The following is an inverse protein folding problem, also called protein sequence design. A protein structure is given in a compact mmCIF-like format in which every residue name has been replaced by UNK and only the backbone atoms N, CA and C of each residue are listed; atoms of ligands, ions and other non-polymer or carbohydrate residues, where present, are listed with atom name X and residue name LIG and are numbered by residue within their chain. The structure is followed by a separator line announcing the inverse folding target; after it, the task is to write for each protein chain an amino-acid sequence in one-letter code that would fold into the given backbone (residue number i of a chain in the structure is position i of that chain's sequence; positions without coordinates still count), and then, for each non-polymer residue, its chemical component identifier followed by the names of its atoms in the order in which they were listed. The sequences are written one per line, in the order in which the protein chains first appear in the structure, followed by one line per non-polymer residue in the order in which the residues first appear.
data_IF_408830286908
#
_entry.id   IF_408830286908
#
_cell.length_a   1.000
_cell.length_b   1.000
_cell.length_c   1.000
_cell.angle_alpha   90.00
_cell.angle_beta   90.00
_cell.angle_gamma   90.00
#
_symmetry.space_group_name_H-M   'P 1'
#
loop_
_entity.id
_entity.type
_entity.pdbx_description
1 polymer ?
#
# COMPACT_ATOMS: atom_id res chain seq x y z
N UNK A 1 7.55 17.64 36.32
CA UNK A 1 8.26 17.42 35.09
C UNK A 1 9.00 16.97 35.25
N UNK A 2 9.46 15.51 34.32
CA UNK A 2 10.30 14.05 34.01
C UNK A 2 11.02 15.03 33.25
N UNK A 3 12.51 14.81 33.37
CA UNK A 3 13.50 15.39 32.65
C UNK A 3 13.24 14.43 31.01
N UNK A 4 13.19 15.13 30.20
CA UNK A 4 12.93 14.57 29.04
C UNK A 4 14.51 14.47 28.46
N UNK A 5 14.63 13.30 28.42
CA UNK A 5 16.62 12.79 27.82
C UNK A 5 16.84 13.08 26.79
N UNK A 6 17.86 13.85 26.52
CA UNK A 6 18.44 13.70 25.03
C UNK A 6 18.34 12.69 24.33
N UNK A 7 18.47 11.51 24.64
CA UNK A 7 18.00 9.93 23.83
C UNK A 7 16.62 10.18 23.20
N UNK A 8 15.37 10.47 24.06
CA UNK A 8 14.04 10.62 23.84
C UNK A 8 13.97 11.25 22.76
N UNK A 9 14.70 12.96 22.50
CA UNK A 9 13.91 13.77 21.49
C UNK A 9 15.21 13.64 20.17
N UNK A 10 16.24 12.80 20.20
CA UNK A 10 16.72 12.09 19.14
C UNK A 10 16.09 11.07 18.43
N UNK A 11 15.63 10.36 19.04
CA UNK A 11 14.70 8.79 18.38
C UNK A 11 13.46 10.05 18.07
N UNK A 12 13.03 10.64 18.59
CA UNK A 12 11.58 11.10 17.83
C UNK A 12 12.07 11.98 16.80
N UNK A 13 12.88 12.27 16.29
CA UNK A 13 13.47 13.49 14.93
C UNK A 13 13.96 12.21 14.22
N UNK A 14 14.76 11.28 14.75
CA UNK A 14 14.85 10.28 13.78
C UNK A 14 13.45 9.61 12.86
N UNK A 15 12.41 9.39 13.94
CA UNK A 15 11.49 8.93 13.36
C UNK A 15 10.56 9.84 12.53
N UNK A 16 10.56 11.09 12.89
CA UNK A 16 10.04 12.05 11.78
C UNK A 16 10.68 12.10 10.66
N UNK A 17 12.61 11.94 10.57
CA UNK A 17 12.98 12.16 9.20
C UNK A 17 13.18 10.89 8.41
N UNK A 18 12.48 9.73 8.52
CA UNK A 18 12.21 8.15 8.13
C UNK A 18 11.18 8.52 7.64
N UNK A 19 10.05 9.09 8.33
CA UNK A 19 8.63 8.87 7.65
C UNK A 19 8.65 10.27 7.05
N UNK A 20 9.21 11.36 7.25
CA UNK A 20 9.17 12.33 6.17
C UNK A 20 9.80 11.84 4.81
N UNK A 21 11.06 11.42 4.75
CA UNK A 21 11.86 10.32 3.76
C UNK A 21 10.52 9.44 3.22
N UNK A 22 10.23 8.43 3.62
CA UNK A 22 9.09 8.45 3.44
C UNK A 22 7.67 8.43 2.32
N UNK A 23 7.59 9.31 2.80
CA UNK A 23 6.88 10.60 2.12
C UNK A 23 6.85 11.14 0.79
N UNK A 24 8.49 11.73 1.17
CA UNK A 24 8.98 12.42 0.11
C UNK A 24 9.42 10.83 -1.35
N UNK A 25 9.64 9.95 -0.93
CA UNK A 25 9.94 8.63 -1.56
C UNK A 25 8.71 8.30 -2.53
N UNK A 26 7.84 7.85 -2.23
CA UNK A 26 6.38 7.40 -2.39
C UNK A 26 5.39 8.55 -3.21
N UNK A 27 5.61 9.54 -2.50
CA UNK A 27 5.42 10.87 -3.59
C UNK A 27 6.12 10.99 -4.73
N UNK A 28 7.06 10.82 -4.80
CA UNK A 28 8.12 11.22 -5.91
C UNK A 28 7.83 9.74 -7.02
N UNK A 29 8.27 8.90 -6.19
CA UNK A 29 8.71 7.67 -7.13
C UNK A 29 7.33 6.40 -7.74
N UNK A 30 6.29 6.47 -6.52
CA UNK A 30 4.92 6.04 -6.85
C UNK A 30 4.08 7.02 -6.77
N UNK A 31 3.36 7.98 -6.42
CA UNK A 31 2.64 8.82 -7.20
C UNK A 31 3.02 9.86 -8.48
N UNK A 32 4.35 11.01 -8.59
CA UNK A 32 4.37 11.26 -9.37
C UNK A 32 4.89 11.04 -10.94
N UNK A 33 5.46 9.96 -11.20
CA UNK A 33 5.86 9.62 -12.08
C UNK A 33 4.97 8.64 -12.76
N UNK A 34 3.83 8.22 -12.30
CA UNK A 34 2.67 7.29 -12.45
C UNK A 34 1.56 9.00 -13.19
N UNK A 35 1.15 9.62 -12.34
CA UNK A 35 0.87 10.72 -13.25
C UNK A 35 1.56 11.17 -14.39
N UNK A 36 2.42 11.57 -14.12
CA UNK A 36 3.33 12.32 -15.22
C UNK A 36 3.53 11.46 -16.68
N UNK A 37 3.54 10.22 -16.10
CA UNK A 37 3.42 8.78 -17.41
C UNK A 37 2.01 9.28 -18.01
N UNK A 38 1.19 9.43 -17.62
CA UNK A 38 -0.67 9.31 -18.07
C UNK A 38 -0.66 11.14 -18.85
N UNK A 39 -0.13 11.93 -18.20
CA UNK A 39 -0.05 13.24 -18.59
C UNK A 39 0.80 13.59 -19.75
N UNK A 40 2.20 12.83 -20.33
CA UNK A 40 2.48 12.78 -20.92
C UNK A 40 4.00 13.44 -21.20
N UNK A 41 4.59 13.85 -20.43
CA UNK A 41 6.02 14.02 -19.96
C UNK A 41 7.28 13.03 -19.97
N UNK A 42 6.14 12.09 -19.75
CA UNK A 42 7.42 11.07 -19.48
C UNK A 42 6.74 9.56 -19.94
N UNK A 43 7.60 8.47 -20.34
CA UNK A 43 7.70 7.73 -20.96
C UNK A 43 6.33 6.70 -20.24
N UNK A 44 5.07 7.02 -20.77
CA UNK A 44 3.78 5.77 -19.99
C UNK A 44 4.70 4.50 -19.50
N UNK A 45 3.66 4.17 -18.15
CA UNK A 45 3.73 2.59 -18.47
C UNK A 45 2.79 1.82 -19.41
N UNK A 46 3.62 1.52 -20.26
CA UNK A 46 2.89 0.42 -21.12
C UNK A 46 3.22 -1.10 -21.48
N UNK A 47 3.58 -1.48 -20.08
CA UNK A 47 3.31 -2.86 -19.90
C UNK A 47 2.44 -3.09 -17.92
N UNK A 48 2.12 -4.14 -17.76
CA UNK A 48 1.80 -4.59 -16.41
C UNK A 48 2.27 -6.06 -16.42
N UNK A 49 2.17 -6.58 -15.63
CA UNK A 49 2.72 -7.98 -15.12
C UNK A 49 1.45 -8.63 -14.41
N UNK A 50 0.75 -9.37 -15.56
CA UNK A 50 -0.30 -10.82 -15.42
C UNK A 50 -0.19 -12.30 -15.03
N UNK A 51 -0.77 -12.57 -14.67
CA UNK A 51 -1.31 -14.14 -14.31
C UNK A 51 -1.78 -14.91 -15.66
N UNK A 52 -1.02 -16.00 -15.87
CA UNK A 52 -1.32 -16.39 -16.82
C UNK A 52 -2.40 -18.09 -16.18
N UNK A 53 -3.69 -18.51 -17.37
CA UNK A 53 -4.52 -19.31 -16.69
C UNK A 53 -4.09 -20.98 -17.26
N UNK A 54 -2.92 -20.91 -18.25
CA UNK A 54 -1.83 -21.60 -18.76
C UNK A 54 -0.28 -21.28 -18.18
N UNK A 55 0.63 -22.69 -17.58
CA UNK A 55 1.94 -22.10 -18.09
C UNK A 55 2.77 -21.74 -19.04
N UNK A 56 3.32 -20.66 -19.12
CA UNK A 56 4.69 -20.42 -20.16
C UNK A 56 4.60 -21.38 -21.23
N UNK A 57 4.82 -21.86 -22.52
CA UNK A 57 5.06 -22.94 -23.27
C UNK A 57 6.68 -23.07 -23.20
N UNK A 58 7.59 -22.85 -21.89
CA UNK A 58 9.18 -22.82 -22.64
C UNK A 58 8.99 -24.31 -23.00
N UNK A 59 10.25 -24.41 -24.22
CA UNK A 59 10.56 -25.65 -24.83
C UNK A 59 11.08 -25.98 -24.03
N UNK A 60 10.95 -27.82 -23.76
CA UNK A 60 11.40 -28.83 -23.10
C UNK A 60 12.67 -28.82 -23.49
N UNK A 61 13.40 -28.38 -22.33
CA UNK A 61 14.76 -28.58 -22.53
C UNK A 61 14.81 -29.24 -20.82
N UNK A 62 15.39 -30.67 -21.49
CA UNK A 62 15.78 -31.53 -20.12
C UNK A 62 16.99 -31.83 -19.75
N UNK A 63 18.02 -31.71 -18.91
CA UNK A 63 19.14 -32.29 -18.89
C UNK A 63 19.38 -32.62 -17.65
N UNK A 64 19.98 -33.96 -17.54
CA UNK A 64 21.10 -34.06 -16.03
C UNK A 64 20.20 -34.33 -15.05
N UNK A 65 18.25 -34.63 -15.01
CA UNK A 65 17.33 -34.53 -13.71
C UNK A 65 17.14 -32.84 -13.91
N UNK A 66 17.80 -31.99 -14.62
CA UNK A 66 17.00 -30.49 -14.62
C UNK A 66 16.02 -30.22 -15.61
N UNK A 67 14.64 -30.08 -15.50
CA UNK A 67 13.87 -29.59 -16.42
C UNK A 67 13.14 -27.93 -16.20
N UNK A 68 13.17 -27.67 -17.28
CA UNK A 68 12.60 -25.72 -17.14
C UNK A 68 11.25 -26.02 -17.60
N UNK A 69 10.83 -25.09 -16.74
CA UNK A 69 9.21 -25.36 -16.65
C UNK A 69 9.06 -23.65 -16.69
N UNK A 70 7.96 -23.38 -17.42
CA UNK A 70 7.08 -21.75 -17.92
C UNK A 70 6.63 -21.53 -16.66
N UNK A 71 6.40 -20.70 -16.43
CA UNK A 71 5.58 -19.93 -14.79
C UNK A 71 4.49 -19.68 -15.64
N UNK A 72 3.49 -19.16 -14.28
CA UNK A 72 2.28 -18.04 -14.61
C UNK A 72 2.13 -16.73 -14.85
N UNK A 73 3.41 -15.94 -14.86
CA UNK A 73 3.97 -15.02 -15.09
C UNK A 73 4.00 -14.55 -16.81
N UNK A 74 3.23 -13.51 -17.07
CA UNK A 74 3.39 -13.18 -18.54
C UNK A 74 3.40 -11.37 -18.42
N UNK A 75 3.72 -10.51 -19.38
CA UNK A 75 3.77 -8.95 -19.11
C UNK A 75 2.58 -8.72 -20.28
N UNK A 76 1.88 -8.07 -19.87
CA UNK A 76 0.99 -7.43 -20.75
C UNK A 76 1.64 -6.03 -21.40
N UNK A 77 1.62 -5.94 -22.28
CA UNK A 77 2.20 -4.82 -23.06
C UNK A 77 0.57 -4.35 -23.88
N UNK A 78 0.73 -2.89 -23.82
CA UNK A 78 -0.17 -2.09 -24.71
C UNK A 78 0.61 -1.49 -25.56
N UNK A 79 0.51 -1.49 -26.78
CA UNK A 79 1.62 -1.18 -28.21
C UNK A 79 0.92 0.54 -27.92
N UNK A 80 1.44 1.50 -28.32
CA UNK A 80 1.06 2.60 -28.12
C UNK A 80 -0.50 2.94 -26.92
N UNK A 81 -0.23 3.17 -26.57
CA UNK A 81 -1.01 3.30 -25.61
C UNK A 81 -2.03 4.73 -25.29
N UNK A 82 -3.12 4.98 -25.57
CA UNK A 82 -4.58 5.82 -25.45
C UNK A 82 -4.38 6.66 -23.60
N UNK A 83 -4.86 8.06 -23.96
CA UNK A 83 -5.02 8.33 -21.96
C UNK A 83 -6.19 7.23 -21.54
N UNK A 84 -6.77 6.42 -22.17
CA UNK A 84 -7.86 5.72 -21.11
C UNK A 84 -6.84 4.20 -21.14
N UNK A 85 -5.79 4.03 -21.22
CA UNK A 85 -5.38 2.64 -21.38
C UNK A 85 -3.99 3.16 -20.59
N UNK A 86 -3.30 4.34 -20.75
CA UNK A 86 -2.41 4.91 -19.64
C UNK A 86 -3.00 5.21 -17.99
N UNK A 87 -4.53 5.27 -18.24
CA UNK A 87 -5.22 5.61 -16.61
C UNK A 87 -5.70 4.67 -16.18
N UNK A 88 -5.55 3.28 -17.11
CA UNK A 88 -6.44 1.92 -16.36
C UNK A 88 -4.90 0.90 -16.18
N UNK A 89 -4.00 1.76 -16.61
CA UNK A 89 -2.51 1.06 -16.17
C UNK A 89 -1.76 1.90 -14.89
N UNK A 90 -2.08 2.73 -15.01
CA UNK A 90 -1.81 3.37 -14.03
C UNK A 90 -2.80 3.65 -12.48
N UNK A 91 -3.66 3.08 -12.52
CA UNK A 91 -4.95 3.38 -11.31
C UNK A 91 -4.88 2.53 -10.73
N UNK A 92 -4.20 1.72 -10.08
CA UNK A 92 -3.64 0.27 -9.33
C UNK A 92 -2.68 1.08 -8.39
N UNK A 93 -1.72 1.27 -9.11
CA UNK A 93 -0.35 2.57 -8.71
C UNK A 93 -0.70 3.39 -7.70
N UNK A 94 -1.99 4.37 -8.22
CA UNK A 94 -1.86 5.85 -8.19
C UNK A 94 -2.57 5.77 -6.87
N UNK A 95 -3.39 4.57 -6.74
CA UNK A 95 -4.69 3.96 -5.31
C UNK A 95 -3.52 3.68 -4.27
N UNK A 96 -2.47 2.74 -4.66
CA UNK A 96 -1.55 2.47 -3.52
C UNK A 96 -0.78 3.47 -3.01
N UNK A 97 -0.44 4.40 -3.73
CA UNK A 97 0.74 5.56 -3.67
C UNK A 97 -0.12 6.03 -2.43
N UNK A 98 -1.21 6.77 -3.16
CA UNK A 98 -2.09 7.46 -2.10
C UNK A 98 -2.61 6.70 -0.89
N UNK A 99 -3.09 5.75 -0.92
CA UNK A 99 -3.21 5.44 0.71
C UNK A 99 -2.06 5.06 1.69
N UNK A 100 -0.82 4.38 0.98
CA UNK A 100 0.53 4.60 1.50
C UNK A 100 0.61 6.03 1.89
N UNK A 101 0.47 6.90 1.29
CA UNK A 101 0.90 8.72 1.73
C UNK A 101 0.05 9.21 3.18
N UNK A 102 -1.40 8.60 2.84
CA UNK A 102 -2.43 8.78 3.58
C UNK A 102 -1.69 8.21 4.89
N UNK A 103 -1.32 6.83 4.98
CA UNK A 103 -1.04 6.23 6.16
C UNK A 103 0.50 7.01 6.77
N UNK A 104 1.37 7.40 6.01
CA UNK A 104 2.48 7.69 6.38
C UNK A 104 2.21 9.35 6.81
N UNK A 105 1.17 10.12 6.43
CA UNK A 105 0.89 11.23 7.14
C UNK A 105 0.03 11.25 8.26
N UNK A 106 -0.86 10.71 8.50
CA UNK A 106 -1.19 10.22 9.87
C UNK A 106 -0.04 9.19 10.94
N UNK A 107 1.03 8.47 10.29
CA UNK A 107 2.18 8.57 11.31
C UNK A 107 2.90 9.60 11.75
N UNK A 108 3.05 10.23 11.06
CA UNK A 108 3.77 11.78 11.27
C UNK A 108 2.99 12.34 12.22
N UNK A 109 1.68 12.67 11.63
CA UNK A 109 0.86 13.38 12.66
C UNK A 109 1.29 13.06 14.21
N UNK A 110 1.02 11.54 14.41
CA UNK A 110 1.37 10.58 15.80
C UNK A 110 2.66 10.87 16.14
N UNK A 111 3.25 10.97 15.48
CA UNK A 111 5.06 10.95 16.17
C UNK A 111 5.41 12.36 16.38
N UNK A 112 4.92 13.31 15.40
CA UNK A 112 4.65 14.41 15.99
C UNK A 112 4.05 14.90 16.99
N UNK A 113 2.61 14.63 17.63
CA UNK A 113 2.44 14.09 19.08
C UNK A 113 2.86 13.23 20.11
N UNK A 114 3.50 12.54 20.33
CA UNK A 114 4.84 11.64 20.79
C UNK A 114 5.68 12.57 21.53
N UNK A 115 5.98 13.76 20.24
CA UNK A 115 7.31 14.41 20.22
C UNK A 115 6.82 15.46 21.83
N UNK A 116 5.04 15.88 22.09
CA UNK A 116 4.91 16.61 22.78
C UNK A 116 4.27 15.95 24.23
N UNK A 117 4.42 14.42 24.49
CA UNK A 117 4.59 13.55 25.52
C UNK A 117 3.34 13.06 25.95
N UNK A 118 2.25 13.31 25.48
CA UNK A 118 0.90 12.57 25.52
C UNK A 118 0.93 11.68 24.70
N UNK A 119 0.89 10.12 24.63
CA UNK A 119 0.96 9.27 24.18
C UNK A 119 -1.01 8.89 23.67
N UNK A 120 -1.69 9.22 24.69
CA UNK A 120 -3.10 8.45 25.25
C UNK A 120 -3.96 9.50 24.85
N UNK A 121 -3.76 10.48 23.99
CA UNK A 121 -4.46 11.81 23.17
C UNK A 121 -5.64 10.69 22.69
N UNK A 122 -7.29 10.80 22.85
CA UNK A 122 -8.13 10.20 21.88
C UNK A 122 -7.96 10.32 20.60
N UNK A 123 -7.28 11.11 20.11
CA UNK A 123 -7.17 11.81 18.51
C UNK A 123 -6.44 10.64 18.01
N UNK A 124 -4.95 10.24 18.59
CA UNK A 124 -4.19 9.10 18.08
C UNK A 124 -4.88 7.94 18.50
N UNK A 125 -5.86 7.50 18.79
CA UNK A 125 -7.04 6.26 18.88
C UNK A 125 -7.93 6.55 17.64
N UNK A 126 -8.22 7.58 17.45
CA UNK A 126 -8.81 7.91 15.67
C UNK A 126 -8.14 7.55 14.78
N UNK A 127 -6.51 8.06 15.22
CA UNK A 127 -5.78 7.98 13.83
C UNK A 127 -5.05 6.84 13.45
N UNK A 128 -5.14 5.61 15.09
CA UNK A 128 -4.83 4.03 14.34
C UNK A 128 -5.93 3.65 14.04
N UNK A 129 -7.08 3.93 14.32
CA UNK A 129 -8.01 3.01 13.12
C UNK A 129 -8.22 3.56 11.64
N UNK A 130 -8.03 4.75 11.16
CA UNK A 130 -8.02 5.19 9.96
C UNK A 130 -6.57 4.44 9.47
N UNK A 131 -5.86 3.81 10.44
CA UNK A 131 -4.70 3.45 9.43
C UNK A 131 -5.04 2.15 9.16
N UNK A 132 -5.30 1.40 10.54
CA UNK A 132 -5.95 0.24 9.87
C UNK A 132 -7.21 0.49 8.75
N UNK A 133 -7.69 1.08 8.56
CA UNK A 133 -8.99 1.12 7.65
C UNK A 133 -8.33 1.58 6.05
N UNK A 134 -6.90 2.29 5.97
CA UNK A 134 -5.94 2.44 5.48
C UNK A 134 -5.39 1.24 4.83
N UNK A 135 -5.04 0.53 5.70
CA UNK A 135 -4.00 -0.77 5.69
C UNK A 135 -5.42 -2.11 5.06
N UNK A 136 -6.63 -2.04 5.69
CA UNK A 136 -7.49 -2.78 5.30
C UNK A 136 -8.00 -2.55 3.51
N UNK A 137 -7.66 -1.25 2.97
CA UNK A 137 -8.09 -1.19 1.85
C UNK A 137 -6.67 -1.25 0.84
N UNK A 138 -5.58 -1.61 1.52
CA UNK A 138 -4.67 -1.51 0.22
C UNK A 138 -4.64 -3.03 0.46
N UNK A 139 -4.96 -3.98 1.02
CA UNK A 139 -4.98 -5.68 1.09
C UNK A 139 -6.27 -5.40 0.05
N UNK A 140 -7.36 -4.64 0.16
CA UNK A 140 -8.42 -4.90 -0.39
C UNK A 140 -8.83 -4.37 -1.90
N UNK A 141 -9.19 -2.73 -1.99
CA UNK A 141 -9.21 -2.56 -2.53
C UNK A 141 -8.24 -1.71 -3.72
N UNK A 142 -7.23 -2.23 -3.72
CA UNK A 142 -5.56 -1.73 -4.99
C UNK A 142 -5.97 -3.39 -6.01
N UNK A 143 -5.95 -4.52 -4.56
CA UNK A 143 -6.07 -5.83 -5.75
C UNK A 143 -7.28 -5.97 -6.55
N UNK A 144 -8.64 -5.15 -6.04
CA UNK A 144 -9.83 -5.49 -6.67
C UNK A 144 -9.41 -4.28 -7.99
N UNK A 145 -8.94 -2.92 -7.88
CA UNK A 145 -9.02 -2.13 -8.96
C UNK A 145 -8.05 -2.43 -10.13
N UNK A 146 -7.07 -3.63 -9.70
CA UNK A 146 -6.05 -4.30 -10.16
C UNK A 146 -6.73 -4.93 -11.34
N UNK A 147 -8.04 -5.91 -10.57
CA UNK A 147 -8.64 -6.84 -11.53
C UNK A 147 -9.37 -6.28 -12.22
N UNK A 148 -10.24 -5.43 -11.75
CA UNK A 148 -10.89 -4.25 -13.06
C UNK A 148 -10.60 -3.54 -13.83
N UNK A 149 -9.48 -2.83 -13.92
CA UNK A 149 -8.51 -2.55 -15.09
C UNK A 149 -8.04 -3.58 -16.01
N UNK A 150 -6.99 -4.57 -15.11
CA UNK A 150 -6.82 -5.27 -16.16
C UNK A 150 -8.43 -5.74 -16.95
N UNK A 151 -9.26 -6.14 -15.89
CA UNK A 151 -10.47 -7.28 -17.45
C UNK A 151 -10.59 -5.76 -18.31
N UNK A 152 -10.81 -4.50 -17.86
CA UNK A 152 -10.90 -3.72 -18.98
C UNK A 152 -10.08 -3.48 -20.09
N UNK A 153 -8.91 -3.99 -19.60
CA UNK A 153 -7.46 -3.59 -20.63
C UNK A 153 -7.65 -5.07 -21.46
N UNK A 154 -8.46 -6.12 -20.73
CA UNK A 154 -8.07 -7.48 -22.16
C UNK A 154 -9.52 -7.48 -22.20
N UNK A 155 -10.48 -7.32 -21.93
CA UNK A 155 -12.13 -7.14 -22.36
C UNK A 155 -12.31 -6.72 -24.01
N UNK A 156 -12.82 -8.09 -24.56
CA UNK A 156 -13.19 -7.54 -25.67
C UNK A 156 -11.86 -8.23 -26.95
N UNK A 157 -10.84 -8.39 -26.62
CA UNK A 157 -10.04 -8.80 -27.43
C UNK A 157 -9.44 -10.43 -26.73
N UNK A 158 -8.75 -10.93 -27.64
CA UNK A 158 -8.60 -12.74 -27.81
C UNK A 158 -7.91 -13.13 -26.34
N UNK A 159 -7.07 -11.99 -25.98
CA UNK A 159 -6.23 -12.68 -24.62
C UNK A 159 -6.92 -12.23 -23.41
N UNK A 160 -8.42 -12.17 -23.40
CA UNK A 160 -9.41 -12.32 -22.25
C UNK A 160 -8.89 -13.62 -22.19
N UNK A 161 -8.91 -14.53 -22.61
CA UNK A 161 -9.24 -16.28 -23.11
C UNK A 161 -7.85 -16.85 -21.98
N UNK A 162 -6.75 -16.20 -22.03
CA UNK A 162 -5.30 -16.29 -21.70
C UNK A 162 -5.08 -15.97 -20.21
N UNK A 163 -5.53 -14.58 -20.06
CA UNK A 163 -5.49 -14.07 -18.92
C UNK A 163 -6.56 -14.43 -17.72
N UNK A 164 -5.48 -14.96 -16.69
CA UNK A 164 -6.22 -14.96 -15.22
C UNK A 164 -6.75 -13.62 -14.37
N UNK A 165 -7.79 -12.98 -14.41
CA UNK A 165 -8.23 -12.42 -14.10
C UNK A 165 -9.05 -12.52 -12.74
N UNK A 166 -8.26 -12.72 -11.17
CA UNK A 166 -8.59 -12.93 -10.32
C UNK A 166 -8.72 -12.17 -8.96
N UNK A 167 -9.56 -12.06 -8.37
CA UNK A 167 -9.42 -11.19 -6.64
C UNK A 167 -8.73 -12.42 -5.69
N UNK A 168 -7.48 -11.84 -5.48
CA UNK A 168 -7.08 -12.59 -3.65
C UNK A 168 -7.03 -11.52 -2.59
N UNK A 169 -7.88 -12.22 -1.79
CA UNK A 169 -7.19 -11.29 -0.30
C UNK A 169 -6.62 -12.20 0.23
N UNK A 170 -5.34 -11.57 0.88
CA UNK A 170 -4.17 -12.28 1.73
C UNK A 170 -4.25 -11.81 2.82
N UNK A 171 -4.94 -12.71 3.66
CA UNK A 171 -4.79 -13.29 5.09
C UNK A 171 -4.08 -12.52 6.14
N UNK A 172 -2.95 -12.07 5.54
CA UNK A 172 -1.84 -11.47 6.11
C UNK A 172 -2.55 -9.93 6.42
N UNK A 173 -3.02 -9.21 5.44
CA UNK A 173 -3.41 -7.90 4.79
C UNK A 173 -4.76 -7.72 6.33
N UNK A 174 -5.56 -8.64 6.17
CA UNK A 174 -6.61 -8.18 6.75
C UNK A 174 -6.25 -8.78 8.47
N UNK A 175 -5.26 -9.41 8.71
CA UNK A 175 -4.35 -9.80 10.08
C UNK A 175 -3.83 -8.68 10.38
N UNK A 176 -2.84 -8.27 10.00
CA UNK A 176 -2.40 -6.60 9.86
C UNK A 176 -3.91 -5.62 10.28
N UNK A 177 -4.69 -5.13 9.59
CA UNK A 177 -5.22 -4.60 9.76
C UNK A 177 -6.29 -4.59 11.37
N UNK A 178 -6.30 -6.01 11.52
CA UNK A 178 -7.48 -6.41 12.37
C UNK A 178 -6.06 -5.98 13.99
N UNK A 179 -4.93 -6.27 13.70
CA UNK A 179 -4.04 -5.80 14.65
C UNK A 179 -3.68 -4.89 15.26
N UNK A 180 -3.61 -3.97 13.87
CA UNK A 180 -3.65 -2.03 14.25
C UNK A 180 -4.77 -1.73 14.81
N UNK A 181 -6.12 -2.21 14.51
CA UNK A 181 -7.42 -1.96 14.98
C UNK A 181 -7.84 -2.24 16.54
N UNK A 182 -6.83 -3.61 16.98
CA UNK A 182 -6.65 -4.46 18.12
C UNK A 182 -5.78 -3.60 19.37
N UNK A 183 -4.87 -2.74 18.51
CA UNK A 183 -4.33 -1.70 19.13
C UNK A 183 -5.09 -0.61 19.50
N UNK A 184 -5.48 0.20 18.13
CA UNK A 184 -6.10 1.25 18.66
C UNK A 184 -7.56 1.05 19.50
N UNK A 185 -7.84 -0.07 20.09
CA UNK A 185 -8.98 -0.36 20.78
C UNK A 185 -8.42 -0.55 22.57
N UNK A 186 -7.10 -1.34 22.66
CA UNK A 186 -6.11 -0.78 23.55
C UNK A 186 -5.82 0.57 24.19
N UNK A 187 -5.52 0.80 23.49
CA UNK A 187 -4.52 2.77 23.38
C UNK A 187 -6.40 3.59 24.23
N UNK A 188 -6.97 2.97 23.12
CA UNK A 188 -8.80 3.55 23.91
C UNK A 188 -9.21 3.35 24.78
N UNK A 189 -8.94 1.99 25.63
CA UNK A 189 -9.11 1.64 26.59
C UNK A 189 -8.10 2.18 28.03
N UNK A 190 -7.06 2.28 28.17
CA UNK A 190 -6.15 2.73 28.70
C UNK A 190 -6.46 4.67 29.04
N UNK A 191 -6.59 4.89 27.49
CA UNK A 191 -6.94 6.73 27.81
C UNK A 191 -8.41 6.43 28.67
N UNK A 192 -9.15 6.03 28.96
CA UNK A 192 -10.36 6.24 29.41
C UNK A 192 -10.20 5.07 30.88
N UNK A 193 -9.09 4.08 31.30
CA UNK A 193 -8.74 4.30 32.68
C UNK A 193 -8.37 5.53 33.11
N UNK A 194 -7.30 5.99 32.49
CA UNK A 194 -7.02 6.93 32.98
C UNK A 194 -7.26 8.75 33.47
N UNK A 195 -8.50 8.73 32.52
CA UNK A 195 -9.70 9.73 32.59
C UNK A 195 -10.37 9.59 33.94
N UNK A 196 -10.62 7.86 34.32
CA UNK A 196 -11.78 7.65 35.41
C UNK A 196 -10.35 8.03 36.94
N UNK A 197 -9.34 7.36 36.78
CA UNK A 197 -8.16 7.68 37.49
C UNK A 197 -7.99 9.03 38.00
N UNK A 198 -8.14 10.29 37.42
CA UNK A 198 -7.72 11.54 37.05
C UNK A 198 -9.14 12.07 38.35
N UNK A 199 -10.29 11.96 37.48
CA UNK A 199 -11.56 12.24 38.13
C UNK A 199 -11.84 11.86 40.28
N UNK A 200 -10.95 10.71 40.27
CA UNK A 200 -10.98 10.76 41.61
C UNK A 200 -10.10 11.10 42.32
N UNK A 201 -9.42 11.91 41.91
CA UNK A 201 -8.25 12.99 42.84
C UNK A 201 -8.74 14.82 43.72
#
# INVERSE_FOLDING_TARGET
MTPTTLWSRFDSHVLELLIGLGLLLVGLFQALFPILGVTGPFPPIDTRDVTLRSTSQVPHLASGGTALRGTHHAELAVDDPGLGDRLLLAAPEVARAVLIVVILSILMRMAATLRTGDVFVPANVRRLFAISTAVLLLGAAVPALDMVTTNALVGGTPLASAVEVGFMLRASDILLAVLIAALAGAFAHGARLRADTEGLV
#
